data_IF_304162452421
#
_entry.id   IF_304162452421
#
_cell.length_a   1.000
_cell.length_b   1.000
_cell.length_c   1.000
_cell.angle_alpha   90.00
_cell.angle_beta   90.00
_cell.angle_gamma   90.00
#
_symmetry.space_group_name_H-M   'P 1'
#
loop_
_entity.id
_entity.type
_entity.pdbx_description
1 polymer ?
#
# COMPACT_ATOMS: atom_id res chain seq x y z
N UNK A 1 37.08 -22.62 48.27
CA UNK A 1 38.58 -22.28 48.48
C UNK A 1 39.12 -22.26 47.00
N UNK A 2 39.11 -20.74 46.56
CA UNK A 2 39.55 -20.40 45.19
C UNK A 2 39.65 -19.02 45.47
N UNK A 3 40.57 -18.30 45.97
CA UNK A 3 40.91 -17.01 45.90
C UNK A 3 41.20 -16.83 44.79
N UNK A 4 41.69 -15.18 43.94
CA UNK A 4 42.21 -14.84 43.66
C UNK A 4 41.78 -13.73 42.02
N UNK A 5 42.26 -12.85 41.91
CA UNK A 5 42.92 -11.45 42.49
C UNK A 5 42.33 -10.23 42.21
N UNK A 6 42.15 -9.62 43.06
CA UNK A 6 41.89 -8.30 42.38
C UNK A 6 43.42 -7.56 41.95
N UNK A 7 43.32 -7.13 41.17
CA UNK A 7 44.72 -5.77 40.63
C UNK A 7 43.66 -4.45 39.54
N UNK A 8 43.92 -3.52 40.66
CA UNK A 8 43.94 -1.65 40.11
C UNK A 8 45.19 -1.69 39.30
N UNK A 9 45.09 -0.74 38.34
CA UNK A 9 45.75 0.54 38.30
C UNK A 9 46.09 0.79 36.97
N UNK A 10 45.89 2.49 37.09
CA UNK A 10 46.17 3.61 36.13
C UNK A 10 45.47 3.94 34.52
N UNK A 11 45.24 5.31 34.92
CA UNK A 11 44.84 6.38 34.04
C UNK A 11 46.33 6.88 33.44
N UNK A 12 46.68 8.11 32.62
CA UNK A 12 45.90 8.51 31.77
C UNK A 12 47.14 8.64 30.10
N UNK A 13 46.88 9.54 29.44
CA UNK A 13 45.87 10.68 29.68
C UNK A 13 45.60 11.09 27.81
N UNK A 14 45.21 12.51 27.95
CA UNK A 14 44.46 13.32 27.17
C UNK A 14 45.74 13.50 26.20
N UNK A 15 46.00 13.53 24.93
CA UNK A 15 46.34 14.55 24.10
C UNK A 15 45.68 14.86 22.95
N UNK A 16 45.05 16.50 22.82
CA UNK A 16 44.55 17.02 21.86
C UNK A 16 44.97 16.81 20.16
N UNK A 17 43.99 16.84 19.40
CA UNK A 17 44.65 16.89 17.90
C UNK A 17 43.56 16.91 17.23
N UNK A 18 42.82 17.88 16.58
CA UNK A 18 42.33 18.07 15.92
C UNK A 18 40.97 16.99 14.92
N UNK A 19 39.83 17.82 14.63
CA UNK A 19 39.08 18.14 13.25
C UNK A 19 38.09 17.69 12.95
N UNK A 20 37.50 18.95 12.83
CA UNK A 20 35.96 18.71 12.52
C UNK A 20 34.18 18.47 13.13
N UNK A 21 33.34 19.36 13.44
CA UNK A 21 32.62 18.73 14.16
C UNK A 21 31.03 17.59 13.31
N UNK A 22 31.16 16.36 13.48
CA UNK A 22 29.78 15.80 13.14
C UNK A 22 28.93 16.44 14.43
N UNK A 23 28.21 17.07 13.65
CA UNK A 23 27.03 17.08 14.66
C UNK A 23 25.63 16.05 14.70
N UNK A 24 25.26 15.78 15.63
CA UNK A 24 24.41 14.61 16.15
C UNK A 24 23.50 14.34 15.08
N UNK A 25 23.09 13.21 14.37
CA UNK A 25 22.25 13.18 13.28
C UNK A 25 20.64 12.71 13.79
N UNK A 26 20.79 12.96 15.49
CA UNK A 26 19.44 13.20 16.26
C UNK A 26 18.96 14.39 16.55
N UNK A 27 19.51 15.58 15.71
CA UNK A 27 18.86 16.94 15.97
C UNK A 27 18.40 17.09 14.24
N UNK A 28 19.09 16.92 13.36
CA UNK A 28 18.26 16.82 12.29
C UNK A 28 17.09 16.31 11.56
N UNK A 29 16.93 14.81 12.36
CA UNK A 29 15.67 14.35 12.52
C UNK A 29 14.48 15.00 13.43
N UNK A 30 14.79 15.77 14.62
CA UNK A 30 13.74 16.66 15.21
C UNK A 30 13.15 18.03 14.01
N UNK A 31 14.00 18.26 13.50
CA UNK A 31 14.01 19.46 12.90
C UNK A 31 13.15 19.26 11.84
N UNK A 32 13.49 17.87 10.99
CA UNK A 32 12.66 17.93 9.65
C UNK A 32 11.13 17.41 10.20
N UNK A 33 10.93 16.67 11.44
CA UNK A 33 9.56 16.24 11.73
C UNK A 33 8.85 17.56 12.42
N UNK A 34 9.45 18.47 12.94
CA UNK A 34 8.95 19.90 12.90
C UNK A 34 8.37 20.73 11.87
N UNK A 35 9.06 20.39 10.71
CA UNK A 35 8.91 21.55 9.98
C UNK A 35 7.99 20.44 8.87
N UNK A 36 7.59 19.34 8.87
CA UNK A 36 6.84 18.48 8.50
C UNK A 36 5.04 18.99 9.02
N UNK A 37 5.52 18.51 10.09
CA UNK A 37 4.01 19.36 11.37
C UNK A 37 3.90 20.13 11.12
N UNK A 38 4.18 21.64 10.68
CA UNK A 38 3.89 23.25 10.20
C UNK A 38 3.37 22.50 8.85
N UNK A 39 4.01 22.03 7.49
CA UNK A 39 3.02 21.74 6.63
C UNK A 39 1.92 21.14 6.98
N UNK A 40 1.85 19.76 7.79
CA UNK A 40 0.95 18.93 7.46
C UNK A 40 -0.72 19.77 8.25
N UNK A 41 -0.37 20.90 9.07
CA UNK A 41 -1.31 21.91 9.48
C UNK A 41 -1.93 22.75 8.45
N UNK A 42 -1.20 23.07 7.64
CA UNK A 42 -1.18 24.27 6.56
C UNK A 42 -2.68 22.92 5.62
N UNK A 43 -1.93 21.51 5.12
CA UNK A 43 -2.54 21.22 4.61
C UNK A 43 -3.99 20.88 5.51
N UNK A 44 -4.22 20.36 6.47
CA UNK A 44 -5.32 20.20 7.26
C UNK A 44 -6.23 21.24 6.67
N UNK A 45 -5.44 22.56 7.03
CA UNK A 45 -6.73 24.09 7.40
C UNK A 45 -7.49 23.75 5.48
N UNK A 46 -6.70 23.38 4.38
CA UNK A 46 -7.11 23.51 3.10
C UNK A 46 -8.14 22.54 3.08
N UNK A 47 -8.44 21.08 4.16
CA UNK A 47 -9.17 19.88 3.42
C UNK A 47 -10.40 20.07 4.64
N UNK A 48 -10.00 20.89 5.52
CA UNK A 48 -11.00 21.59 6.65
C UNK A 48 -12.07 22.59 6.23
N UNK A 49 -11.13 23.77 5.16
CA UNK A 49 -12.05 24.58 4.58
C UNK A 49 -13.42 24.07 3.47
N UNK A 50 -13.01 23.15 2.57
CA UNK A 50 -13.23 22.21 2.28
C UNK A 50 -14.79 21.61 2.57
N UNK A 51 -15.26 21.76 4.21
CA UNK A 51 -16.05 21.36 5.11
C UNK A 51 -15.74 19.87 5.35
N UNK A 52 -14.69 19.43 5.42
CA UNK A 52 -14.64 17.54 6.09
C UNK A 52 -13.91 18.20 7.69
N UNK A 53 -14.48 16.94 8.68
CA UNK A 53 -14.05 17.18 9.85
C UNK A 53 -12.62 17.67 10.12
N UNK A 54 -12.01 17.90 11.16
CA UNK A 54 -10.41 17.60 11.25
C UNK A 54 -10.13 16.28 11.73
N UNK A 55 -10.82 15.62 12.39
CA UNK A 55 -10.50 14.15 12.96
C UNK A 55 -10.30 13.39 11.98
N UNK A 56 -11.11 13.62 10.54
CA UNK A 56 -11.05 12.56 9.34
C UNK A 56 -9.99 13.04 8.51
N UNK A 57 -10.20 14.27 8.59
CA UNK A 57 -9.11 14.81 7.85
C UNK A 57 -7.44 15.06 7.70
N UNK A 58 -7.61 14.41 8.94
CA UNK A 58 -5.75 14.23 9.53
C UNK A 58 -5.67 12.62 9.45
N UNK A 59 -6.24 11.66 9.46
CA UNK A 59 -6.40 10.53 9.58
C UNK A 59 -6.04 10.53 8.08
N UNK A 60 -6.77 10.67 6.60
CA UNK A 60 -6.46 10.62 5.43
C UNK A 60 -5.64 11.68 4.82
N UNK A 61 -4.98 12.76 5.56
CA UNK A 61 -3.63 13.11 5.50
C UNK A 61 -2.39 12.18 6.00
N UNK A 62 -2.61 11.97 7.05
CA UNK A 62 -1.64 10.74 7.36
C UNK A 62 -1.26 9.62 6.44
N UNK A 63 -2.58 8.99 6.22
CA UNK A 63 -2.66 7.61 5.01
C UNK A 63 -2.18 8.17 3.59
N UNK A 64 -2.43 9.43 3.17
CA UNK A 64 -2.16 9.66 1.71
C UNK A 64 -0.98 10.27 1.71
N UNK A 65 0.13 9.89 2.69
CA UNK A 65 1.68 11.33 3.15
C UNK A 65 1.04 12.34 2.76
N UNK A 66 0.62 13.02 3.21
CA UNK A 66 0.53 14.35 3.29
C UNK A 66 0.30 15.03 1.69
N UNK A 67 -0.55 14.19 1.06
CA UNK A 67 -1.15 14.52 -0.34
C UNK A 67 -2.92 14.82 -0.42
N UNK A 68 -3.09 15.79 -0.14
CA UNK A 68 -4.49 16.96 -0.39
C UNK A 68 -5.17 15.93 -1.39
N UNK A 69 -5.07 15.93 -2.38
CA UNK A 69 -6.01 15.27 -3.40
C UNK A 69 -6.29 14.04 -2.73
N UNK A 70 -5.26 12.94 -2.87
CA UNK A 70 -5.64 11.80 -2.27
C UNK A 70 -6.07 11.85 -0.86
N UNK A 71 -5.58 12.33 -0.04
CA UNK A 71 -6.78 12.91 1.65
C UNK A 71 -8.28 12.85 0.90
N UNK A 72 -8.47 14.05 0.26
CA UNK A 72 -10.24 14.28 -0.34
C UNK A 72 -10.12 12.69 -0.65
N UNK A 73 -9.78 11.90 -1.44
CA UNK A 73 -10.58 10.99 -2.40
C UNK A 73 -10.54 9.85 -1.29
N UNK A 74 -9.32 9.75 -0.15
CA UNK A 74 -10.21 8.50 0.75
C UNK A 74 -10.84 9.10 1.40
N UNK A 75 -11.09 10.28 1.72
CA UNK A 75 -12.55 10.84 2.15
C UNK A 75 -14.01 10.86 1.44
N UNK A 76 -13.96 10.76 0.29
CA UNK A 76 -14.84 10.88 -0.58
C UNK A 76 -15.75 9.45 -0.80
N UNK A 77 -14.58 8.34 -1.34
CA UNK A 77 -14.94 7.26 -1.57
C UNK A 77 -14.36 6.10 -0.66
N UNK A 78 -14.08 6.35 0.51
CA UNK A 78 -13.74 5.63 1.59
C UNK A 78 -12.05 5.10 1.53
N UNK A 79 -11.87 4.39 2.59
CA UNK A 79 -10.97 3.62 2.72
C UNK A 79 -11.07 2.58 1.28
N UNK A 80 -10.15 2.33 0.43
CA UNK A 80 -10.30 1.55 -0.28
C UNK A 80 -9.09 0.56 0.18
N UNK A 81 -9.61 0.12 1.44
CA UNK A 81 -8.70 -1.26 2.03
C UNK A 81 -8.75 -2.21 0.96
N UNK A 82 -7.14 -2.56 0.64
CA UNK A 82 -7.02 -3.72 -0.80
C UNK A 82 -8.06 -4.87 -0.83
N UNK A 83 -8.56 -5.38 0.49
CA UNK A 83 -9.31 -5.96 0.86
C UNK A 83 -10.22 -6.18 -0.72
N UNK A 84 -10.92 -5.34 -0.76
CA UNK A 84 -11.77 -5.08 -2.26
C UNK A 84 -10.53 -5.30 -3.37
N UNK A 85 -9.67 -5.08 -3.78
CA UNK A 85 -8.72 -5.60 -4.76
C UNK A 85 -8.21 -6.65 -4.83
N UNK A 86 -7.91 -7.47 -3.24
CA UNK A 86 -7.87 -8.95 -3.21
C UNK A 86 -9.30 -9.44 -3.28
N UNK A 87 -10.35 -9.25 -2.90
CA UNK A 87 -11.65 -9.78 -3.29
C UNK A 87 -12.19 -10.11 -4.98
N UNK A 88 -11.15 -9.03 -5.65
CA UNK A 88 -11.36 -9.23 -6.65
C UNK A 88 -10.60 -9.89 -7.65
N UNK A 89 -9.54 -10.29 -7.16
CA UNK A 89 -8.18 -11.13 -7.37
C UNK A 89 -8.80 -12.62 -7.08
N UNK A 90 -9.19 -12.79 -6.41
CA UNK A 90 -9.67 -14.11 -5.88
C UNK A 90 -10.77 -14.31 -6.22
N UNK A 91 -11.75 -13.39 -6.82
CA UNK A 91 -12.50 -14.05 -7.78
C UNK A 91 -12.39 -14.53 -9.33
N UNK A 92 -11.62 -14.01 -9.42
CA UNK A 92 -10.66 -14.27 -11.08
C UNK A 92 -10.00 -15.14 -10.70
N UNK A 93 -9.27 -15.96 -9.63
CA UNK A 93 -8.75 -17.02 -9.53
C UNK A 93 -10.04 -17.97 -9.47
N UNK A 94 -10.72 -17.90 -8.85
CA UNK A 94 -12.27 -18.80 -8.68
C UNK A 94 -12.58 -19.14 -10.00
N UNK A 95 -12.58 -17.79 -10.93
CA UNK A 95 -13.32 -17.97 -12.19
C UNK A 95 -12.58 -18.97 -13.01
N UNK A 96 -10.80 -19.00 -13.30
CA UNK A 96 -9.90 -19.08 -13.84
C UNK A 96 -10.28 -20.95 -13.30
N UNK A 97 -10.57 -21.01 -11.75
CA UNK A 97 -11.02 -23.06 -11.29
C UNK A 97 -12.21 -23.31 -11.89
N UNK A 98 -13.00 -22.51 -12.03
CA UNK A 98 -14.28 -22.69 -12.69
C UNK A 98 -14.15 -23.29 -14.39
N UNK A 99 -13.16 -22.49 -15.07
CA UNK A 99 -13.36 -22.82 -16.19
C UNK A 99 -12.61 -23.71 -15.92
N UNK A 100 -11.70 -24.43 -15.75
CA UNK A 100 -10.69 -25.55 -15.72
C UNK A 100 -11.54 -26.38 -15.09
N UNK A 101 -12.65 -26.70 -14.03
CA UNK A 101 -13.43 -27.63 -13.51
C UNK A 101 -14.34 -27.46 -14.17
N UNK A 102 -15.05 -26.63 -14.91
CA UNK A 102 -16.23 -26.96 -16.00
C UNK A 102 -15.94 -27.18 -17.64
N UNK A 103 -14.72 -27.47 -17.88
CA UNK A 103 -14.33 -27.35 -19.03
C UNK A 103 -13.56 -28.41 -19.57
N UNK A 104 -12.21 -28.75 -19.80
CA UNK A 104 -11.94 -30.27 -20.37
C UNK A 104 -11.72 -30.44 -18.71
N UNK A 105 -11.66 -31.92 -18.26
CA UNK A 105 -11.58 -32.38 -16.87
C UNK A 105 -9.66 -33.31 -16.70
N UNK A 106 -9.16 -32.92 -18.20
CA UNK A 106 -8.15 -33.39 -18.42
C UNK A 106 -6.81 -32.22 -17.99
N UNK A 107 -7.16 -31.30 -18.58
CA UNK A 107 -6.98 -29.57 -18.50
C UNK A 107 -6.98 -29.12 -16.81
N UNK A 108 -7.89 -29.66 -16.48
CA UNK A 108 -7.88 -28.99 -15.00
C UNK A 108 -6.98 -29.63 -13.58
N UNK A 109 -6.53 -31.02 -13.77
CA UNK A 109 -5.97 -31.33 -12.55
C UNK A 109 -4.17 -30.47 -13.21
N UNK A 110 -3.90 -30.21 -14.36
CA UNK A 110 -2.55 -29.57 -14.36
C UNK A 110 -2.70 -27.98 -14.34
N UNK A 111 -4.12 -27.50 -14.46
CA UNK A 111 -4.50 -26.18 -13.47
C UNK A 111 -4.23 -25.70 -12.34
N UNK A 112 -5.30 -27.30 -11.70
CA UNK A 112 -4.61 -27.06 -10.28
C UNK A 112 -3.48 -27.31 -9.77
N UNK A 113 -2.73 -27.63 -10.07
CA UNK A 113 -1.11 -28.26 -10.14
C UNK A 113 -0.42 -26.90 -10.33
N UNK A 114 -0.83 -26.39 -11.18
CA UNK A 114 0.15 -25.20 -11.58
C UNK A 114 -0.85 -23.58 -10.47
N UNK A 115 -1.56 -23.83 -10.01
CA UNK A 115 -1.98 -23.32 -8.90
C UNK A 115 -1.60 -23.18 -7.80
N UNK A 116 -1.72 -24.67 -7.53
CA UNK A 116 -1.09 -24.81 -6.34
C UNK A 116 0.54 -24.96 -6.02
N UNK A 117 1.44 -24.78 -7.03
CA UNK A 117 2.70 -24.40 -7.23
C UNK A 117 3.10 -22.95 -6.45
N UNK A 118 2.18 -21.99 -7.20
CA UNK A 118 2.36 -20.69 -6.22
C UNK A 118 1.68 -20.82 -4.89
N UNK A 119 2.76 -20.70 -4.19
CA UNK A 119 2.13 -20.54 -2.52
C UNK A 119 1.52 -19.38 -2.18
N UNK A 120 1.42 -18.59 -2.96
CA UNK A 120 0.37 -17.51 -2.76
C UNK A 120 -0.71 -17.29 -3.46
N UNK A 121 -0.92 -17.86 -4.68
CA UNK A 121 -2.12 -18.36 -4.95
C UNK A 121 -2.76 -19.28 -3.99
N UNK A 122 -2.45 -20.58 -3.91
CA UNK A 122 -2.93 -21.75 -3.14
C UNK A 122 -3.38 -21.16 -1.51
N UNK A 123 -2.33 -20.02 -1.37
CA UNK A 123 -2.83 -19.26 0.35
C UNK A 123 -3.80 -18.43 0.41
N UNK A 124 -4.08 -17.43 -1.24
CA UNK A 124 -5.16 -16.47 -1.07
C UNK A 124 -6.21 -17.16 -1.06
N UNK A 125 -6.28 -18.86 -2.13
CA UNK A 125 -7.41 -19.22 -2.67
C UNK A 125 -7.94 -20.25 -1.07
N UNK A 126 -6.99 -20.75 -0.01
CA UNK A 126 -7.17 -21.00 1.06
C UNK A 126 -8.13 -20.15 2.14
N UNK A 127 -7.73 -19.16 1.89
CA UNK A 127 -8.00 -17.73 2.76
C UNK A 127 -9.23 -17.61 2.76
N UNK A 128 -9.61 -17.45 1.37
CA UNK A 128 -11.10 -17.20 0.91
C UNK A 128 -12.15 -18.30 0.90
N UNK A 129 -11.69 -19.35 0.85
CA UNK A 129 -12.71 -20.64 1.05
C UNK A 129 -12.80 -20.84 2.39
N UNK A 130 -11.79 -20.63 3.48
CA UNK A 130 -11.93 -20.94 4.75
C UNK A 130 -12.81 -19.48 5.25
N UNK A 131 -12.38 -18.24 4.90
CA UNK A 131 -12.91 -17.19 5.50
C UNK A 131 -14.67 -17.31 4.78
N UNK A 132 -15.30 -18.14 4.00
CA UNK A 132 -16.86 -18.25 3.46
C UNK A 132 -16.64 -19.20 1.83
N UNK A 133 -16.65 -20.30 2.37
CA UNK A 133 -16.95 -21.65 1.49
C UNK A 133 -18.13 -21.02 0.91
N UNK A 134 -19.11 -20.80 1.41
CA UNK A 134 -20.87 -20.72 0.65
C UNK A 134 -20.43 -19.43 -0.14
N UNK A 135 -20.52 -18.36 -0.09
CA UNK A 135 -19.59 -17.60 -0.93
C UNK A 135 -18.75 -18.06 -2.02
N UNK A 136 -18.14 -18.85 -1.71
CA UNK A 136 -16.77 -19.15 -2.20
C UNK A 136 -17.52 -20.68 -3.63
N UNK A 137 -17.87 -21.57 -3.03
CA UNK A 137 -19.18 -21.98 -4.09
C UNK A 137 -20.03 -21.42 -4.65
N UNK A 138 -20.43 -20.33 -4.86
CA UNK A 138 -21.14 -19.50 -5.04
C UNK A 138 -20.87 -18.76 -6.26
N UNK A 139 -19.85 -18.17 -5.79
CA UNK A 139 -18.96 -17.53 -7.07
C UNK A 139 -18.57 -18.94 -8.51
N UNK A 140 -18.42 -20.02 -8.12
CA UNK A 140 -17.90 -21.08 -8.67
C UNK A 140 -19.18 -21.46 -9.29
N UNK A 141 -20.30 -21.21 -9.07
CA UNK A 141 -21.39 -21.56 -9.49
C UNK A 141 -22.34 -19.99 -10.46
N UNK A 142 -21.82 -19.01 -10.00
CA UNK A 142 -22.49 -17.92 -10.69
C UNK A 142 -22.24 -17.90 -11.88
N UNK A 143 -22.76 -17.38 -12.80
CA UNK A 143 -23.37 -17.11 -14.32
C UNK A 143 -22.56 -16.01 -15.04
N UNK A 144 -21.71 -16.21 -16.07
CA UNK A 144 -21.16 -15.15 -16.76
C UNK A 144 -21.86 -13.76 -16.81
N UNK A 145 -22.85 -13.34 -16.47
CA UNK A 145 -23.11 -11.57 -16.47
C UNK A 145 -22.64 -11.21 -15.49
N UNK A 146 -22.26 -11.62 -14.05
CA UNK A 146 -21.38 -11.24 -13.21
C UNK A 146 -19.60 -11.06 -13.69
N UNK A 147 -19.49 -11.42 -15.20
CA UNK A 147 -18.09 -11.23 -16.07
C UNK A 147 -18.12 -9.52 -16.47
N UNK A 148 -19.11 -9.42 -16.77
CA UNK A 148 -19.52 -7.81 -17.78
C UNK A 148 -19.27 -7.28 -17.01
N UNK A 149 -19.36 -6.77 -15.70
CA UNK A 149 -19.64 -5.71 -14.45
C UNK A 149 -18.43 -6.12 -14.48
N UNK A 150 -17.42 -6.83 -14.35
CA UNK A 150 -16.30 -6.92 -13.63
C UNK A 150 -15.20 -6.06 -14.64
N UNK A 151 -15.55 -6.53 -15.72
CA UNK A 151 -14.68 -5.97 -16.99
C UNK A 151 -15.05 -4.96 -17.47
N UNK A 152 -16.22 -4.18 -17.24
CA UNK A 152 -17.07 -2.99 -17.47
C UNK A 152 -16.05 -1.88 -16.59
N UNK A 153 -15.82 -2.49 -15.36
CA UNK A 153 -15.26 -1.57 -14.18
C UNK A 153 -14.04 -1.41 -14.50
N UNK A 154 -13.00 -2.28 -14.71
CA UNK A 154 -11.34 -2.38 -15.50
C UNK A 154 -11.41 -1.42 -16.47
N UNK A 155 -12.53 -1.44 -17.58
CA UNK A 155 -12.50 -0.57 -18.71
C UNK A 155 -12.34 1.10 -18.09
N UNK A 156 -13.02 1.26 -17.13
CA UNK A 156 -13.34 2.77 -16.30
C UNK A 156 -11.94 2.84 -15.68
N UNK A 157 -11.59 2.14 -14.48
CA UNK A 157 -10.38 2.39 -14.35
C UNK A 157 -9.11 2.46 -14.95
N UNK A 158 -8.98 1.94 -16.01
CA UNK A 158 -7.68 2.10 -17.01
C UNK A 158 -8.25 3.38 -17.39
N UNK A 159 -9.02 3.77 -17.89
CA UNK A 159 -9.04 5.37 -18.77
C UNK A 159 -9.25 6.26 -17.44
N UNK A 160 -9.36 6.04 -16.50
CA UNK A 160 -9.21 7.47 -14.99
C UNK A 160 -7.38 7.42 -15.14
N UNK A 161 -6.91 6.14 -14.99
CA UNK A 161 -5.47 6.22 -14.63
C UNK A 161 -4.54 6.55 -15.76
N UNK A 162 -5.20 7.07 -16.97
CA UNK A 162 -4.99 7.22 -18.44
C UNK A 162 -5.05 8.98 -18.29
N UNK A 163 -5.99 9.09 -18.22
CA UNK A 163 -6.19 10.69 -18.09
C UNK A 163 -5.26 11.33 -17.04
N UNK A 164 -5.16 10.75 -15.55
CA UNK A 164 -4.14 11.64 -15.19
C UNK A 164 -2.97 11.49 -15.16
N UNK A 165 -2.16 10.58 -16.02
CA UNK A 165 -0.44 10.73 -16.76
C UNK A 165 -0.64 12.09 -17.59
N UNK A 166 -2.12 12.09 -18.86
CA UNK A 166 -1.25 13.26 -19.83
C UNK A 166 -1.67 14.87 -19.20
N UNK A 167 -2.18 14.75 -18.05
CA UNK A 167 -1.88 16.25 -16.92
C UNK A 167 -1.04 16.63 -16.41
N UNK A 168 0.20 15.84 -16.81
CA UNK A 168 1.33 16.46 -16.23
C UNK A 168 2.23 16.67 -17.48
N UNK A 169 2.38 16.62 -18.21
CA UNK A 169 3.64 16.54 -19.52
C UNK A 169 3.11 17.88 -20.03
N UNK A 170 2.34 19.42 -19.83
CA UNK A 170 2.07 20.49 -20.61
C UNK A 170 2.81 21.48 -20.43
N UNK A 171 3.41 21.40 -19.35
CA UNK A 171 4.20 22.36 -18.73
C UNK A 171 5.84 22.46 -18.75
N UNK A 172 6.91 22.12 -20.25
CA UNK A 172 7.89 22.52 -20.42
C UNK A 172 8.02 23.05 -21.92
N UNK A 173 8.58 24.14 -21.73
CA UNK A 173 9.45 24.73 -23.06
C UNK A 173 9.38 26.19 -23.61
N UNK A 174 10.10 26.62 -24.22
CA UNK A 174 10.47 27.73 -23.53
C UNK A 174 11.09 29.36 -24.07
N UNK A 175 10.49 30.10 -23.26
CA UNK A 175 10.85 31.93 -24.15
C UNK A 175 12.15 31.68 -24.38
N UNK A 176 12.53 32.43 -25.56
CA UNK A 176 13.52 32.42 -26.48
C UNK A 176 13.68 33.91 -26.72
N UNK A 177 15.06 34.57 -26.35
CA UNK A 177 15.08 35.80 -26.50
C UNK A 177 15.16 36.49 -27.64
#
# INVERSE_FOLDING_TARGET
MSQVQQLHLKSPPETAGAGAGAGSPQAAASVAVAADASETELLLKVVVEMGYPEGEARLALAQSNNNVQRAVQILVEGMDDGESRKRRGNRKRLRQLRSSLMGDPLATDNAIVEMMRDQRIAQALAEFVNGSSVQAMQLLLAEEEDELEDELEEEQEQLETSQEQTSTSAESSPHSN
#
